data_IF_522759617813
#
_entry.id   IF_522759617813
#
_cell.length_a   1.000
_cell.length_b   1.000
_cell.length_c   1.000
_cell.angle_alpha   90.00
_cell.angle_beta   90.00
_cell.angle_gamma   90.00
#
_symmetry.space_group_name_H-M   'P 1'
#
loop_
_entity.id
_entity.type
_entity.pdbx_description
1 polymer ?
#
# COMPACT_ATOMS: atom_id res chain seq x y z
N UNK A 1 -7.03 -2.13 -13.89
CA UNK A 1 -6.75 -1.79 -12.57
C UNK A 1 -7.95 -3.33 -12.27
N UNK A 2 -7.03 -4.47 -11.82
CA UNK A 2 -7.93 -6.02 -11.37
C UNK A 2 -8.61 -5.63 -9.88
N UNK A 3 -9.68 -6.64 -10.06
CA UNK A 3 -10.58 -6.55 -8.62
C UNK A 3 -9.90 -6.54 -7.78
N UNK A 4 -9.84 -5.83 -6.73
CA UNK A 4 -9.43 -5.97 -5.05
C UNK A 4 -9.90 -7.18 -4.44
N UNK A 5 -8.92 -7.86 -3.68
CA UNK A 5 -9.43 -8.96 -2.74
C UNK A 5 -10.94 -8.58 -1.93
N UNK A 6 -11.83 -9.10 -1.52
CA UNK A 6 -12.79 -8.76 -0.51
C UNK A 6 -12.52 -8.74 0.95
N UNK A 7 -12.95 -7.73 1.76
CA UNK A 7 -12.57 -7.61 3.10
C UNK A 7 -13.25 -8.43 4.08
N UNK A 8 -12.94 -9.35 5.20
CA UNK A 8 -13.20 -9.34 6.33
C UNK A 8 -14.00 -8.16 6.98
N UNK A 9 -14.95 -8.37 7.83
CA UNK A 9 -15.66 -7.77 8.87
C UNK A 9 -14.75 -6.84 9.29
N UNK A 10 -14.04 -7.57 10.28
CA UNK A 10 -12.47 -6.50 10.74
C UNK A 10 -11.71 -5.67 9.82
N UNK A 11 -11.31 -6.16 8.94
CA UNK A 11 -10.85 -5.05 7.74
C UNK A 11 -11.48 -4.55 7.38
N UNK A 12 -12.69 -4.04 6.97
CA UNK A 12 -13.70 -3.27 6.92
C UNK A 12 -13.54 -2.60 7.85
N UNK A 13 -14.06 -2.79 9.52
CA UNK A 13 -14.43 -2.04 10.29
C UNK A 13 -12.90 -1.13 10.77
N UNK A 14 -11.57 -1.48 10.13
CA UNK A 14 -10.00 -0.93 10.44
C UNK A 14 -10.33 -0.04 9.55
N UNK A 15 -10.71 -0.23 8.03
CA UNK A 15 -10.58 0.85 7.79
C UNK A 15 -11.35 2.05 7.45
N UNK A 16 -12.67 2.05 8.12
CA UNK A 16 -13.72 2.86 8.72
C UNK A 16 -13.38 3.68 10.00
N UNK A 17 -12.75 2.84 10.75
CA UNK A 17 -12.19 3.48 11.99
C UNK A 17 -10.83 4.57 11.45
N UNK A 18 -10.13 3.94 10.96
CA UNK A 18 -8.84 4.71 10.05
C UNK A 18 -9.67 5.78 9.10
N UNK A 19 -10.53 5.91 8.32
CA UNK A 19 -11.21 6.98 7.48
C UNK A 19 -11.33 7.96 8.88
N UNK A 20 -12.44 7.47 9.52
CA UNK A 20 -13.20 8.61 10.28
C UNK A 20 -11.57 9.48 10.93
N UNK A 21 -11.07 8.60 11.29
CA UNK A 21 -9.55 9.60 11.95
C UNK A 21 -9.37 10.50 11.50
N UNK A 22 -8.70 10.36 10.22
CA UNK A 22 -8.88 11.08 8.82
C UNK A 22 -9.44 12.22 8.68
N UNK A 23 -11.01 11.99 8.82
CA UNK A 23 -11.90 12.65 8.74
C UNK A 23 -12.21 13.80 9.60
N UNK A 24 -11.28 13.03 10.94
CA UNK A 24 -11.55 14.65 11.97
C UNK A 24 -10.37 14.95 12.24
N UNK A 25 -10.00 15.41 11.20
CA UNK A 25 -8.22 16.25 10.83
C UNK A 25 -6.93 15.65 11.81
N UNK A 26 -6.69 14.39 12.09
CA UNK A 26 -5.76 13.43 12.36
C UNK A 26 -5.17 13.20 11.33
N UNK A 27 -3.58 13.92 11.19
CA UNK A 27 -2.62 13.46 9.99
C UNK A 27 -1.72 12.10 9.98
N UNK A 28 -1.75 11.69 11.22
CA UNK A 28 -0.76 10.60 11.26
C UNK A 28 -1.43 9.62 12.53
N UNK A 29 -2.48 8.50 11.22
CA UNK A 29 -3.18 7.49 12.50
C UNK A 29 -2.26 6.25 12.39
N UNK A 30 -1.82 5.61 13.26
CA UNK A 30 -1.74 3.86 13.16
C UNK A 30 -2.75 3.16 12.88
N UNK A 31 -2.76 2.32 12.60
CA UNK A 31 -3.35 0.95 12.12
C UNK A 31 -2.84 -0.04 12.84
N UNK A 32 -2.90 -0.55 13.98
CA UNK A 32 -2.21 -1.56 14.39
C UNK A 32 -3.27 -2.65 14.15
N UNK A 33 -2.86 -4.10 13.92
CA UNK A 33 -3.14 -5.54 13.68
C UNK A 33 -2.19 -6.79 13.72
N UNK A 34 -2.60 -7.71 14.52
CA UNK A 34 -1.65 -9.23 14.56
C UNK A 34 -1.00 -9.49 13.35
N UNK A 35 -0.15 -10.28 13.30
CA UNK A 35 0.01 -11.13 12.01
C UNK A 35 -0.53 -11.84 11.71
N UNK A 36 -1.19 -12.45 10.53
CA UNK A 36 -2.48 -13.27 10.03
C UNK A 36 -3.39 -12.44 9.98
N UNK A 37 -3.58 -10.93 10.23
CA UNK A 37 -4.99 -10.36 10.47
C UNK A 37 -5.39 -10.20 8.84
N UNK A 38 -4.28 -10.09 7.63
CA UNK A 38 -4.64 -9.39 6.50
C UNK A 38 -3.86 -8.28 6.59
N UNK A 39 -3.00 -7.56 6.92
CA UNK A 39 -2.62 -5.81 6.92
C UNK A 39 -2.08 -5.87 5.45
N UNK A 40 -1.92 -7.08 4.59
CA UNK A 40 -1.48 -6.61 3.10
C UNK A 40 -2.63 -6.65 1.96
N UNK A 41 -3.69 -7.05 2.63
CA UNK A 41 -4.90 -6.69 1.85
C UNK A 41 -5.35 -5.08 2.28
N UNK A 42 -5.38 -5.11 3.60
CA UNK A 42 -5.49 -3.32 4.05
C UNK A 42 -4.85 -2.43 3.77
N UNK A 43 -3.31 -2.49 3.38
CA UNK A 43 -2.69 -1.56 2.42
C UNK A 43 -3.04 -1.48 1.25
N UNK A 44 -3.69 -2.65 0.56
CA UNK A 44 -3.51 -2.62 -1.27
C UNK A 44 -4.56 -1.45 -1.09
N UNK A 45 -5.72 -2.15 0.12
CA UNK A 45 -7.18 -0.77 -0.08
C UNK A 45 -6.77 0.38 0.10
N UNK A 46 -5.70 0.43 0.80
CA UNK A 46 -5.85 2.07 1.32
C UNK A 46 -4.83 2.75 0.03
N UNK A 47 -4.22 1.91 -0.30
CA UNK A 47 -3.01 2.38 -1.70
C UNK A 47 -4.05 2.33 -2.93
N UNK A 48 -4.91 1.88 -2.77
CA UNK A 48 -5.95 1.85 -4.03
C UNK A 48 -6.86 2.75 -3.86
N UNK A 49 -7.29 3.34 -2.33
CA UNK A 49 -8.30 4.59 -2.23
C UNK A 49 -7.44 6.08 -1.79
N UNK A 50 -5.96 5.76 -2.03
CA UNK A 50 -5.14 7.10 -2.96
C UNK A 50 -5.28 7.33 -3.76
N UNK A 51 -5.02 6.14 -4.65
CA UNK A 51 -5.21 6.38 -6.47
C UNK A 51 -6.35 6.70 -6.82
N UNK A 52 -7.31 6.10 -6.19
CA UNK A 52 -8.44 6.67 -6.87
C UNK A 52 -8.81 7.90 -6.71
N UNK A 53 -8.12 9.05 -6.26
CA UNK A 53 -7.98 10.23 -5.51
C UNK A 53 -7.21 10.91 -6.27
N UNK A 54 -6.36 10.61 -7.60
CA UNK A 54 -4.99 10.89 -8.19
C UNK A 54 -4.19 11.23 -7.11
N UNK A 55 -3.95 11.13 -5.88
CA UNK A 55 -2.91 11.22 -5.12
C UNK A 55 -1.75 9.87 -5.68
N UNK A 56 -0.27 10.53 -5.02
CA UNK A 56 0.83 9.62 -5.15
C UNK A 56 1.02 8.70 -3.67
N UNK A 57 1.46 7.63 -3.64
CA UNK A 57 1.84 7.16 -2.59
C UNK A 57 3.15 6.47 -2.54
N UNK A 58 3.42 6.98 -1.21
CA UNK A 58 4.82 5.86 -0.97
C UNK A 58 4.53 4.98 0.57
N UNK A 59 4.94 3.79 0.33
CA UNK A 59 4.73 2.17 0.65
C UNK A 59 6.13 1.70 1.02
N UNK A 60 6.57 1.98 2.72
CA UNK A 60 7.72 1.36 2.92
C UNK A 60 7.87 0.26 3.41
N UNK A 61 8.99 -0.37 3.03
CA UNK A 61 9.17 -1.53 3.88
C UNK A 61 10.60 -2.24 4.55
N UNK A 62 10.59 -2.65 5.78
CA UNK A 62 11.84 -2.52 6.26
C UNK A 62 12.95 -3.16 5.90
N UNK A 63 12.79 -4.41 4.84
CA UNK A 63 14.23 -4.45 4.34
C UNK A 63 13.90 -4.92 2.39
N UNK A 64 15.17 -4.98 1.85
CA UNK A 64 15.38 -4.88 0.44
C UNK A 64 14.39 -6.67 -0.50
N UNK A 65 14.25 -7.76 1.12
CA UNK A 65 13.83 -8.73 0.39
C UNK A 65 12.35 -8.30 0.78
N UNK A 66 11.60 -7.49 0.97
CA UNK A 66 9.98 -7.11 1.17
C UNK A 66 9.89 -6.43 -0.09
N UNK A 67 10.93 -5.77 -0.87
CA UNK A 67 10.40 -5.15 -1.59
C UNK A 67 9.58 -5.77 -2.87
N UNK A 68 10.00 -7.18 -3.66
CA UNK A 68 9.60 -7.91 -4.86
C UNK A 68 8.04 -8.20 -3.93
N UNK A 69 8.55 -8.99 -2.97
CA UNK A 69 7.26 -9.63 -2.36
C UNK A 69 5.85 -8.96 -2.03
N UNK A 70 6.15 -7.81 -1.71
CA UNK A 70 5.22 -6.67 -1.45
C UNK A 70 4.45 -5.88 -3.10
N UNK A 71 5.49 -5.86 -4.00
CA UNK A 71 5.04 -5.41 -5.35
C UNK A 71 4.05 -7.13 -6.07
N UNK A 72 4.38 -8.26 -5.67
CA UNK A 72 3.54 -9.15 -6.20
C UNK A 72 2.61 -9.35 -5.13
N UNK A 73 2.29 -8.97 -4.02
CA UNK A 73 1.29 -8.95 -3.38
C UNK A 73 0.02 -7.39 -3.80
N UNK A 74 0.87 -6.74 -4.32
CA UNK A 74 -0.12 -5.60 -4.37
C UNK A 74 -0.61 -5.89 -5.65
N UNK A 75 0.15 -6.59 -6.70
CA UNK A 75 -0.24 -7.06 -7.89
C UNK A 75 -1.63 -8.15 -7.68
N UNK A 76 -1.08 -9.16 -6.81
CA UNK A 76 -2.19 -10.33 -6.68
C UNK A 76 -3.65 -9.41 -5.73
N UNK A 77 -3.44 -8.37 -5.55
CA UNK A 77 -4.85 -7.81 -4.29
C UNK A 77 -5.24 -6.77 -5.67
N UNK A 78 -4.98 -6.63 -6.78
CA UNK A 78 -5.56 -5.68 -8.19
C UNK A 78 -4.91 -4.64 -8.40
N UNK A 79 -4.23 -4.30 -7.58
CA UNK A 79 -3.22 -2.72 -8.16
C UNK A 79 -2.13 -3.17 -9.72
N UNK A 80 -2.57 -2.18 -10.34
CA UNK A 80 -1.63 -2.28 -11.60
C UNK A 80 -0.67 -2.23 -11.88
N UNK A 81 0.86 -3.34 -12.09
CA UNK A 81 1.49 -3.32 -12.43
C UNK A 81 2.24 -1.58 -13.08
N UNK A 82 1.56 -1.57 -13.70
CA UNK A 82 2.01 -0.55 -14.74
C UNK A 82 1.62 1.17 -13.74
N UNK A 83 1.13 1.61 -12.51
CA UNK A 83 1.04 1.93 -11.74
C UNK A 83 2.11 2.43 -10.18
N UNK A 84 2.75 1.15 -10.27
CA UNK A 84 3.94 0.79 -9.45
C UNK A 84 5.32 1.24 -9.75
N UNK A 85 6.00 1.95 -9.10
CA UNK A 85 7.73 1.99 -9.38
C UNK A 85 8.18 1.48 -7.81
N UNK A 86 9.53 1.13 -7.85
CA UNK A 86 10.54 0.94 -7.02
C UNK A 86 11.47 1.54 -6.79
N UNK A 87 11.91 2.28 -5.75
CA UNK A 87 12.96 3.21 -5.21
C UNK A 87 14.31 2.17 -4.66
N UNK A 88 14.45 1.80 -5.50
CA UNK A 88 16.46 1.44 -5.54
C UNK A 88 16.92 1.42 -6.36
N UNK A 89 18.34 0.79 -6.30
CA UNK A 89 19.60 1.39 -7.41
C UNK A 89 19.43 1.20 -8.61
N UNK A 90 19.14 -0.97 -8.51
CA UNK A 90 19.32 -0.95 -9.52
C UNK A 90 18.27 -2.41 -9.61
N UNK A 91 16.98 -1.37 -10.11
CA UNK A 91 15.74 -2.87 -10.08
C UNK A 91 15.12 -2.19 -10.94
N UNK A 92 14.55 -3.63 -11.89
CA UNK A 92 13.85 -3.71 -13.01
C UNK A 92 12.20 -3.15 -12.81
N UNK A 93 11.70 -2.63 -11.48
CA UNK A 93 10.54 -1.89 -11.79
C UNK A 93 10.98 -0.56 -11.56
N UNK A 94 12.12 0.02 -11.91
CA UNK A 94 12.90 1.26 -11.41
C UNK A 94 11.86 2.69 -12.08
N UNK A 95 10.88 3.07 -12.20
CA UNK A 95 10.22 3.68 -12.72
C UNK A 95 9.53 4.82 -11.32
N UNK A 96 10.52 6.16 -11.47
CA UNK A 96 10.19 7.45 -10.41
C UNK A 96 8.90 8.04 -10.84
N UNK A 97 8.57 8.06 -12.18
CA UNK A 97 6.71 8.64 -12.59
C UNK A 97 6.22 7.79 -11.79
N UNK A 98 6.01 6.56 -11.61
CA UNK A 98 4.82 5.79 -10.86
C UNK A 98 4.23 6.29 -10.09
N UNK A 99 2.88 6.63 -9.62
CA UNK A 99 2.28 7.15 -8.85
C UNK A 99 2.06 6.28 -7.59
N UNK A 100 2.50 4.91 -7.37
CA UNK A 100 2.80 4.29 -6.21
C UNK A 100 4.33 3.85 -6.40
N UNK A 101 4.95 4.02 -5.08
CA UNK A 101 6.24 3.92 -4.86
C UNK A 101 6.54 2.92 -4.24
N UNK A 102 7.35 1.42 -3.91
CA UNK A 102 7.97 1.01 -2.97
C UNK A 102 8.95 1.07 -2.98
N UNK A 103 9.88 1.58 -1.66
CA UNK A 103 10.47 1.65 -0.86
C UNK A 103 11.46 1.12 0.23
N UNK A 104 12.86 1.14 0.52
CA UNK A 104 12.94 0.88 1.76
C UNK A 104 13.43 1.99 2.70
N UNK A 105 12.98 2.58 4.51
CA UNK A 105 13.53 3.55 4.76
C UNK A 105 14.82 3.80 4.30
N UNK A 106 15.95 3.53 4.02
CA UNK A 106 17.39 3.61 3.73
C UNK A 106 17.24 4.33 2.16
N UNK A 107 16.32 3.89 1.20
CA UNK A 107 16.25 4.50 -0.48
C UNK A 107 15.81 5.84 0.02
N UNK A 108 15.12 6.35 0.79
CA UNK A 108 14.13 7.61 1.14
C UNK A 108 15.12 8.53 1.58
#
# INVERSE_FOLDING_TARGET
MGQLRDLYPHQQEALDQLRQSIMAGKSRPLLQAPTGAGKTVLAAHIVTGIRRRMKRVCFVVPSLGLIDQTFDRFVENGIDPADMGVIQGDHHWRRPQAPIQIATAQTL
#
